data_IF_549048588866
#
_entry.id   IF_549048588866
#
_cell.length_a   1.000
_cell.length_b   1.000
_cell.length_c   1.000
_cell.angle_alpha   90.00
_cell.angle_beta   90.00
_cell.angle_gamma   90.00
#
_symmetry.space_group_name_H-M   'P 1'
#
loop_
_entity.id
_entity.type
_entity.pdbx_description
1 polymer ?
#
# COMPACT_ATOMS: atom_id res chain seq x y z
N UNK A 1 -14.49 8.85 12.51
CA UNK A 1 -15.25 8.92 13.88
C UNK A 1 -13.67 8.69 14.21
N UNK A 2 -13.09 9.60 15.49
CA UNK A 2 -11.76 9.26 16.13
C UNK A 2 -12.23 7.99 17.13
N UNK A 3 -11.38 7.29 17.51
CA UNK A 3 -11.85 5.97 18.60
C UNK A 3 -11.32 7.08 20.04
N UNK A 4 -11.37 6.54 21.35
CA UNK A 4 -11.24 6.66 22.44
C UNK A 4 -9.60 7.14 22.54
N UNK A 5 -8.96 6.60 21.69
CA UNK A 5 -7.25 6.86 21.90
C UNK A 5 -6.84 8.33 21.37
N UNK A 6 -8.14 9.13 20.40
CA UNK A 6 -7.85 9.75 19.37
C UNK A 6 -7.44 9.23 18.04
N UNK A 7 -7.48 8.05 17.72
CA UNK A 7 -7.08 7.05 16.44
C UNK A 7 -8.60 7.85 15.84
N UNK A 8 -8.04 8.06 14.30
CA UNK A 8 -8.70 8.11 13.46
C UNK A 8 -9.48 6.55 12.80
N UNK A 9 -10.64 6.07 12.67
CA UNK A 9 -10.85 4.64 12.09
C UNK A 9 -11.53 5.31 10.42
N UNK A 10 -10.58 4.80 9.89
CA UNK A 10 -10.67 5.14 8.11
C UNK A 10 -11.94 3.87 8.61
N UNK A 11 -13.61 4.35 7.97
CA UNK A 11 -14.08 3.17 7.52
C UNK A 11 -14.25 3.17 6.06
N UNK A 12 -13.93 2.44 5.39
CA UNK A 12 -14.87 2.83 4.22
C UNK A 12 -15.50 1.72 3.93
N UNK A 13 -17.14 2.26 3.92
CA UNK A 13 -18.30 2.28 3.71
C UNK A 13 -18.33 0.99 2.77
N UNK A 14 -18.34 -0.54 2.91
CA UNK A 14 -18.63 -1.79 1.60
C UNK A 14 -19.50 -0.89 0.88
N UNK A 15 -19.40 -0.75 -0.56
CA UNK A 15 -19.73 0.08 -1.30
C UNK A 15 -18.92 -0.21 -2.57
N UNK A 16 -19.65 -0.74 -3.77
CA UNK A 16 -18.88 -0.76 -5.11
C UNK A 16 -17.70 -1.53 -5.83
N UNK A 17 -17.68 -3.00 -4.83
CA UNK A 17 -17.39 -3.98 -5.55
C UNK A 17 -18.59 -4.28 -7.33
N UNK A 18 -18.54 -4.01 -8.41
CA UNK A 18 -19.20 -4.05 -9.46
C UNK A 18 -19.49 -5.96 -9.40
N UNK A 19 -20.79 -6.09 -9.24
CA UNK A 19 -20.95 -7.79 -9.37
C UNK A 19 -20.23 -9.12 -10.33
N UNK A 20 -19.68 -9.87 -9.49
CA UNK A 20 -19.17 -10.70 -10.28
C UNK A 20 -19.26 -11.65 -9.30
N UNK A 21 -20.24 -12.89 -10.04
CA UNK A 21 -20.53 -14.23 -9.65
C UNK A 21 -20.92 -14.47 -8.41
N UNK A 22 -21.98 -15.33 -8.18
CA UNK A 22 -22.28 -16.34 -7.10
C UNK A 22 -21.60 -17.35 -6.47
N UNK A 23 -20.13 -17.03 -5.72
CA UNK A 23 -19.89 -18.33 -4.97
C UNK A 23 -20.45 -18.35 -3.45
N UNK A 24 -20.13 -19.21 -2.88
CA UNK A 24 -20.54 -19.47 -1.44
C UNK A 24 -19.30 -18.43 -0.67
N UNK A 25 -19.48 -18.46 0.65
CA UNK A 25 -18.07 -18.47 1.60
C UNK A 25 -17.69 -17.26 2.19
N UNK A 26 -17.59 -17.30 3.45
CA UNK A 26 -17.26 -16.68 4.76
C UNK A 26 -16.14 -15.47 4.06
N UNK A 27 -15.92 -14.34 4.59
CA UNK A 27 -14.76 -13.52 4.07
C UNK A 27 -13.18 -14.83 4.74
N UNK A 28 -11.97 -14.89 3.61
CA UNK A 28 -11.36 -15.62 3.76
C UNK A 28 -10.44 -15.14 5.78
N UNK A 29 -10.03 -16.23 5.86
CA UNK A 29 -9.09 -16.19 7.18
C UNK A 29 -8.08 -15.39 7.01
N UNK A 30 -7.95 -14.26 7.35
CA UNK A 30 -6.43 -13.48 7.62
C UNK A 30 -5.51 -14.19 8.37
N UNK A 31 -4.45 -14.48 8.47
CA UNK A 31 -3.38 -14.98 9.25
C UNK A 31 -2.77 -13.71 9.81
N UNK A 32 -2.47 -13.44 10.91
CA UNK A 32 -1.61 -12.28 11.43
C UNK A 32 -0.32 -13.17 11.69
N UNK A 33 0.74 -12.30 11.06
CA UNK A 33 1.96 -12.33 11.29
C UNK A 33 2.40 -11.64 12.21
N UNK A 34 2.88 -11.89 13.36
CA UNK A 34 3.19 -10.82 14.73
C UNK A 34 4.90 -10.82 14.13
N UNK A 35 5.19 -9.70 14.94
CA UNK A 35 6.54 -8.91 14.18
C UNK A 35 7.72 -9.82 14.78
N UNK A 36 7.50 -10.40 16.13
CA UNK A 36 8.59 -11.91 16.33
C UNK A 36 9.04 -12.70 15.33
N UNK A 37 7.99 -12.66 13.85
CA UNK A 37 7.99 -13.59 12.68
C UNK A 37 8.05 -13.21 11.48
N UNK A 38 8.54 -11.67 11.42
CA UNK A 38 8.35 -11.19 10.74
C UNK A 38 10.00 -11.72 9.30
N UNK A 39 9.25 -11.66 8.04
CA UNK A 39 9.75 -12.34 7.47
C UNK A 39 9.20 -13.51 7.09
N UNK A 40 8.07 -13.83 7.64
CA UNK A 40 7.20 -14.80 7.43
C UNK A 40 5.90 -14.81 6.50
N UNK A 41 5.92 -13.27 6.08
CA UNK A 41 4.94 -13.17 5.24
C UNK A 41 5.69 -13.16 3.76
N UNK A 42 7.21 -13.32 3.65
CA UNK A 42 7.56 -13.41 2.13
C UNK A 42 8.00 -15.03 2.09
N UNK A 43 7.55 -15.34 1.40
CA UNK A 43 7.54 -17.08 0.79
C UNK A 43 8.58 -17.28 -0.53
N UNK A 44 9.14 -18.73 -0.63
CA UNK A 44 9.63 -18.96 -1.91
C UNK A 44 9.09 -19.18 -2.93
N UNK A 45 8.77 -18.62 -4.03
CA UNK A 45 7.82 -18.86 -5.38
C UNK A 45 8.13 -19.72 -6.30
N UNK A 46 7.89 -19.50 -7.71
CA UNK A 46 8.48 -20.37 -8.58
C UNK A 46 9.81 -19.91 -8.71
N UNK A 47 10.82 -20.78 -9.08
CA UNK A 47 11.87 -20.50 -9.24
C UNK A 47 12.96 -19.96 -8.20
N UNK A 48 12.15 -19.68 -6.96
CA UNK A 48 13.34 -19.50 -6.18
C UNK A 48 12.54 -18.23 -5.54
N UNK A 49 12.06 -17.33 -6.44
CA UNK A 49 11.74 -15.89 -6.53
C UNK A 49 10.99 -15.71 -5.27
N UNK A 50 10.83 -14.67 -4.69
CA UNK A 50 10.47 -14.05 -3.43
C UNK A 50 9.08 -13.84 -4.09
N UNK A 51 7.77 -14.08 -2.88
CA UNK A 51 6.74 -14.30 -3.45
C UNK A 51 6.25 -13.61 -1.88
N UNK A 52 4.30 -13.14 -2.07
CA UNK A 52 3.68 -12.86 -0.33
C UNK A 52 2.95 -13.67 -0.37
N UNK A 53 2.78 -14.40 0.93
CA UNK A 53 2.28 -15.29 1.30
C UNK A 53 1.02 -14.64 0.92
N UNK A 54 -0.52 -15.83 0.85
CA UNK A 54 -1.84 -15.25 0.74
C UNK A 54 -1.77 -15.70 1.67
N UNK A 55 -3.00 -14.34 2.36
CA UNK A 55 -4.64 -14.36 2.88
C UNK A 55 -3.61 -14.07 4.38
N UNK A 56 -2.48 -13.25 4.20
CA UNK A 56 -1.44 -12.72 5.82
C UNK A 56 -1.73 -11.35 5.99
N UNK A 57 -1.96 -11.06 7.52
CA UNK A 57 -1.62 -9.33 7.96
C UNK A 57 -0.55 -9.63 8.01
N UNK A 58 0.57 -8.71 7.89
CA UNK A 58 2.02 -8.48 8.31
C UNK A 58 2.19 -6.91 8.69
N UNK A 59 2.85 -6.62 10.19
CA UNK A 59 2.89 -5.36 10.59
C UNK A 59 4.80 -5.28 10.76
N UNK A 60 5.07 -3.97 9.96
CA UNK A 60 6.64 -3.48 10.34
C UNK A 60 6.58 -3.22 11.55
N UNK A 61 8.38 -3.21 11.94
CA UNK A 61 8.61 -2.15 13.40
C UNK A 61 7.88 -0.99 13.47
N UNK A 62 7.55 -0.16 12.49
CA UNK A 62 7.19 0.94 12.59
C UNK A 62 5.77 1.12 12.75
N UNK A 63 4.83 -0.39 13.03
CA UNK A 63 3.49 -0.14 13.15
C UNK A 63 2.78 -0.13 11.82
N UNK A 64 3.56 0.02 10.54
CA UNK A 64 2.65 -0.32 9.47
C UNK A 64 2.13 -1.83 9.05
N UNK A 65 0.79 -1.65 8.71
CA UNK A 65 -0.23 -2.43 8.52
C UNK A 65 -0.79 -2.36 6.97
N UNK A 66 -0.47 -4.13 7.01
CA UNK A 66 -0.04 -4.69 4.99
C UNK A 66 -0.99 -6.09 5.31
N UNK A 67 -2.17 -6.24 4.38
CA UNK A 67 -2.93 -7.31 4.31
C UNK A 67 -2.91 -7.69 2.72
N UNK A 68 -2.67 -8.85 2.33
CA UNK A 68 -2.96 -9.28 1.44
C UNK A 68 -3.59 -10.83 0.89
N UNK A 69 -4.10 -10.77 -0.44
CA UNK A 69 -5.26 -11.61 -0.79
C UNK A 69 -5.51 -13.27 -1.15
N UNK A 70 -5.67 -14.18 -1.55
CA UNK A 70 -5.59 -15.09 -1.62
C UNK A 70 -4.43 -15.27 -2.78
N UNK A 71 -3.82 -14.82 -3.64
CA UNK A 71 -2.87 -14.60 -4.92
C UNK A 71 -1.63 -13.96 -4.72
N UNK A 72 -1.31 -13.13 -2.71
CA UNK A 72 -0.76 -12.89 -2.38
C UNK A 72 -0.31 -11.10 -2.51
N UNK A 73 -1.23 -10.88 -2.85
CA UNK A 73 -1.69 -9.52 -3.69
C UNK A 73 -1.81 -8.06 -2.74
N UNK A 74 -0.96 -7.19 -2.01
CA UNK A 74 -1.39 -5.94 -0.69
C UNK A 74 -2.69 -5.58 -1.31
N UNK A 75 -3.25 -6.02 -0.47
CA UNK A 75 -5.16 -5.36 -0.84
C UNK A 75 -5.15 -3.95 0.12
N UNK A 76 -4.56 -4.08 1.34
CA UNK A 76 -5.04 -2.76 2.40
C UNK A 76 -3.60 -2.78 3.15
N UNK A 77 -2.96 -1.11 2.96
CA UNK A 77 -2.17 -1.18 3.90
C UNK A 77 -2.86 0.27 4.99
N UNK A 78 -2.30 0.19 6.32
CA UNK A 78 -2.61 0.92 6.98
C UNK A 78 -1.57 1.34 7.74
N UNK A 79 -1.15 2.71 7.72
CA UNK A 79 -0.17 3.68 8.59
C UNK A 79 -1.35 4.53 9.78
N UNK A 80 -0.98 4.07 11.16
CA UNK A 80 -1.63 5.42 11.70
C UNK A 80 -0.91 6.14 12.27
N UNK A 81 0.49 6.21 11.93
CA UNK A 81 1.36 7.63 12.12
C UNK A 81 2.49 7.42 11.07
N UNK A 82 2.59 8.05 9.96
CA UNK A 82 4.13 7.87 8.98
C UNK A 82 4.98 8.23 10.16
N UNK A 83 5.87 7.96 10.16
CA UNK A 83 7.66 8.41 10.19
C UNK A 83 8.32 8.68 9.30
N UNK A 84 8.71 9.96 9.65
CA UNK A 84 9.63 10.86 8.51
C UNK A 84 11.08 10.05 9.01
N UNK A 85 11.61 9.34 8.19
CA UNK A 85 12.60 8.61 8.68
C UNK A 85 13.19 7.97 6.80
N UNK A 86 14.51 7.93 6.56
CA UNK A 86 15.07 7.44 5.36
C UNK A 86 15.07 5.90 5.46
N UNK A 87 14.00 5.23 4.86
CA UNK A 87 14.18 3.50 4.54
C UNK A 87 15.05 2.93 3.39
N UNK A 88 15.79 1.81 3.46
CA UNK A 88 16.63 1.57 1.81
C UNK A 88 15.82 1.20 1.02
N UNK A 89 16.50 1.87 -0.41
CA UNK A 89 16.05 1.33 -1.58
C UNK A 89 16.43 0.03 -2.33
N UNK A 90 15.79 -0.95 -2.90
CA UNK A 90 15.76 -1.92 -3.59
C UNK A 90 15.44 -1.99 -4.83
N UNK A 91 16.69 -1.80 -5.78
CA UNK A 91 16.08 -1.72 -7.54
C UNK A 91 16.13 -2.51 -8.09
N UNK A 92 16.89 -3.51 -7.34
CA UNK A 92 15.99 -5.17 -7.97
C UNK A 92 14.60 -5.50 -7.66
N UNK A 93 13.99 -5.18 -6.44
CA UNK A 93 12.67 -5.55 -6.50
C UNK A 93 12.04 -4.62 -6.86
N UNK A 94 12.16 -3.69 -6.97
CA UNK A 94 11.40 -1.98 -7.64
C UNK A 94 11.54 -2.36 -9.39
N UNK A 95 12.30 -3.00 -10.37
CA UNK A 95 12.25 -3.22 -11.04
C UNK A 95 11.23 -4.97 -11.70
N UNK A 96 11.32 -5.86 -10.48
CA UNK A 96 10.59 -6.59 -10.41
C UNK A 96 8.87 -6.81 -10.31
N UNK A 97 8.91 -5.38 -9.77
CA UNK A 97 7.03 -5.59 -9.30
C UNK A 97 6.30 -5.43 -10.41
N UNK A 98 5.05 -5.91 -10.35
CA UNK A 98 3.98 -6.69 -11.43
C UNK A 98 4.46 -7.86 -12.05
N UNK A 99 6.09 -7.99 -12.16
CA UNK A 99 5.94 -9.51 -12.88
C UNK A 99 5.67 -9.46 -14.54
N UNK A 100 4.95 -10.81 -14.30
CA UNK A 100 4.24 -10.88 -15.74
C UNK A 100 2.93 -9.98 -16.39
N UNK A 101 2.41 -9.18 -15.84
CA UNK A 101 1.23 -8.48 -15.53
C UNK A 101 2.24 -6.80 -15.44
N UNK A 102 3.41 -6.77 -15.66
CA UNK A 102 4.13 -4.97 -15.50
C UNK A 102 3.87 -4.72 -17.13
N UNK A 103 3.65 -3.55 -16.86
CA UNK A 103 3.85 -2.82 -18.22
C UNK A 103 4.66 -2.13 -18.60
N UNK A 104 5.41 -1.52 -19.49
CA UNK A 104 6.36 -0.66 -19.91
C UNK A 104 6.66 0.55 -19.36
N UNK A 105 5.48 0.92 -19.38
CA UNK A 105 6.11 1.67 -18.18
C UNK A 105 5.31 2.43 -17.34
N UNK A 106 5.08 1.32 -16.61
CA UNK A 106 5.51 0.91 -15.03
C UNK A 106 6.78 1.21 -14.39
N UNK A 107 6.75 1.55 -12.96
CA UNK A 107 7.94 1.71 -12.45
C UNK A 107 7.64 0.52 -11.02
N UNK A 108 8.61 0.45 -10.05
CA UNK A 108 8.14 -0.49 -8.80
C UNK A 108 7.69 0.57 -8.10
N UNK A 109 6.57 1.38 -7.53
CA UNK A 109 6.03 2.03 -6.60
C UNK A 109 5.68 1.63 -5.11
N UNK A 110 6.39 2.45 -4.37
CA UNK A 110 6.17 2.20 -3.33
C UNK A 110 4.93 2.49 -2.51
N UNK A 111 4.29 1.68 -1.94
CA UNK A 111 3.02 1.94 -1.03
C UNK A 111 2.86 2.85 -0.31
N UNK A 112 3.95 2.66 0.73
CA UNK A 112 4.84 3.89 1.69
C UNK A 112 6.14 4.29 1.13
N UNK A 113 6.23 5.57 0.85
CA UNK A 113 7.63 6.02 -0.08
C UNK A 113 8.47 6.01 0.91
N UNK A 114 9.60 5.58 0.37
CA UNK A 114 11.35 5.19 1.59
C UNK A 114 11.39 6.33 2.37
N UNK A 115 11.00 7.24 1.92
CA UNK A 115 11.29 8.86 3.10
C UNK A 115 10.35 8.46 4.09
N UNK A 116 9.46 7.51 4.30
CA UNK A 116 8.21 7.07 5.67
C UNK A 116 8.47 5.81 6.11
N UNK A 117 10.16 5.66 6.06
CA UNK A 117 10.50 4.69 6.44
C UNK A 117 9.81 3.12 5.98
N UNK A 118 9.43 3.45 4.68
CA UNK A 118 8.72 2.32 3.85
C UNK A 118 9.74 1.48 3.64
N UNK A 119 9.58 -0.54 3.40
CA UNK A 119 10.50 -1.18 2.71
C UNK A 119 10.69 -1.38 1.32
N UNK A 120 11.72 -1.11 0.82
CA UNK A 120 12.23 -1.25 -0.28
C UNK A 120 11.99 -2.60 -1.07
N UNK A 121 11.41 -3.57 -0.40
CA UNK A 121 11.58 -5.27 -0.92
C UNK A 121 9.89 -5.26 -1.27
N UNK A 122 9.77 -6.57 -1.58
CA UNK A 122 8.71 -7.05 -2.47
C UNK A 122 6.91 -6.44 -1.25
N UNK A 123 6.69 -6.61 -0.07
CA UNK A 123 6.33 -6.10 0.69
C UNK A 123 5.65 -4.67 0.61
N UNK A 124 6.29 -4.02 0.02
CA UNK A 124 5.66 -2.90 -0.14
C UNK A 124 5.76 -2.43 -0.94
N UNK A 125 5.78 -2.83 -2.68
CA UNK A 125 6.06 -2.83 -3.98
C UNK A 125 4.76 -3.30 -5.44
N UNK A 126 4.43 -2.12 -5.77
CA UNK A 126 3.21 -2.61 -6.58
C UNK A 126 4.01 -2.58 -8.22
N UNK A 127 2.94 -2.49 -9.50
CA UNK A 127 3.39 -1.99 -10.26
C UNK A 127 2.55 -0.98 -10.55
N UNK A 128 3.16 0.09 -10.83
CA UNK A 128 2.59 1.87 -11.06
C UNK A 128 2.77 2.28 -12.22
N UNK A 129 2.20 3.08 -12.64
CA UNK A 129 2.56 3.97 -13.92
C UNK A 129 3.19 4.91 -13.67
N UNK A 130 4.71 5.03 -14.06
CA UNK A 130 5.43 6.39 -13.69
C UNK A 130 5.37 7.70 -13.70
N UNK A 131 4.02 7.73 -14.79
CA UNK A 131 3.76 9.10 -14.79
C UNK A 131 2.80 9.50 -13.64
N UNK A 132 2.27 8.45 -12.70
CA UNK A 132 1.61 8.92 -11.19
C UNK A 132 2.23 8.86 -10.08
N UNK A 133 3.49 7.42 -10.60
CA UNK A 133 4.62 7.23 -9.26
C UNK A 133 5.73 8.63 -9.55
N UNK A 134 6.51 9.12 -10.60
CA UNK A 134 7.48 10.02 -10.36
C UNK A 134 7.14 11.18 -10.32
N UNK A 135 8.22 12.29 -10.37
CA UNK A 135 7.84 13.78 -10.19
C UNK A 135 6.34 14.47 -10.43
N UNK A 136 5.98 15.12 -10.17
CA UNK A 136 4.65 15.64 -10.93
C UNK A 136 3.59 14.90 -11.23
N UNK A 137 3.53 13.50 -11.12
CA UNK A 137 2.71 12.84 -10.94
C UNK A 137 1.73 12.56 -9.82
N UNK A 138 0.97 11.96 -9.54
CA UNK A 138 0.06 12.40 -8.39
C UNK A 138 0.02 11.97 -7.29
N UNK A 139 0.75 10.55 -7.40
CA UNK A 139 1.39 9.95 -6.22
C UNK A 139 2.25 10.33 -5.20
N UNK A 140 3.49 11.30 -5.96
CA UNK A 140 4.18 11.95 -5.85
C UNK A 140 4.21 13.05 -5.18
N UNK A 141 3.12 14.03 -5.76
CA UNK A 141 2.00 15.38 -5.05
C UNK A 141 1.72 14.36 -3.71
N UNK A 142 0.97 14.12 -3.75
CA UNK A 142 0.49 13.37 -2.36
C UNK A 142 1.85 13.16 -1.50
N UNK A 143 2.27 12.44 -1.60
CA UNK A 143 3.92 11.80 -0.76
C UNK A 143 4.30 13.06 -0.33
N UNK A 144 4.58 14.37 -1.40
CA UNK A 144 4.76 15.55 -0.76
C UNK A 144 4.50 16.46 0.10
N UNK A 145 2.85 16.23 0.11
CA UNK A 145 1.91 17.02 0.77
C UNK A 145 2.33 16.44 2.14
N UNK A 146 2.64 14.99 2.30
CA UNK A 146 2.15 14.24 3.80
C UNK A 146 4.03 14.81 4.49
N UNK A 147 5.47 14.39 3.64
CA UNK A 147 6.52 15.13 4.30
C UNK A 147 6.32 16.35 4.45
N UNK A 148 5.53 17.54 3.75
CA UNK A 148 5.87 18.91 4.05
C UNK A 148 4.78 18.69 5.48
N UNK A 149 4.04 18.60 5.54
CA UNK A 149 3.35 18.62 6.71
C UNK A 149 4.04 17.72 7.78
N UNK A 150 4.91 16.92 8.20
CA UNK A 150 5.46 16.53 8.52
C UNK A 150 6.68 17.46 9.23
N UNK A 151 7.26 18.14 8.39
CA UNK A 151 8.32 19.09 8.46
C UNK A 151 7.90 20.20 8.78
N UNK A 152 6.49 20.89 9.14
CA UNK A 152 6.18 22.04 9.73
C UNK A 152 6.76 22.06 11.64
N UNK A 153 6.37 23.04 12.08
CA UNK A 153 7.03 23.62 13.44
C UNK A 153 5.48 24.17 13.84
N UNK A 154 4.82 23.39 15.00
CA UNK A 154 5.17 21.83 15.57
C UNK A 154 5.12 21.05 14.25
N UNK A 155 5.59 19.26 14.34
CA UNK A 155 5.34 18.28 13.39
C UNK A 155 4.12 18.28 13.72
N UNK A 156 3.33 18.11 12.26
CA UNK A 156 2.04 17.02 11.69
C UNK A 156 2.24 15.81 11.62
N UNK A 157 1.38 15.23 12.55
CA UNK A 157 0.90 13.59 12.22
C UNK A 157 -0.15 13.43 10.94
N UNK A 158 0.46 12.45 10.20
CA UNK A 158 -0.01 12.32 8.84
C UNK A 158 -0.74 10.26 9.08
N UNK A 159 -1.83 10.09 8.98
CA UNK A 159 -2.45 8.78 9.17
C UNK A 159 -3.08 8.39 7.86
N UNK A 160 -2.37 7.10 7.13
CA UNK A 160 -2.86 6.71 5.67
C UNK A 160 -3.26 4.84 5.88
N UNK A 161 -4.68 5.21 4.95
CA UNK A 161 -4.86 3.67 4.60
C UNK A 161 -5.19 4.24 3.07
N UNK A 162 -4.18 2.92 2.56
CA UNK A 162 -4.25 2.24 0.80
C UNK A 162 -5.20 1.32 0.64
N UNK A 163 -5.88 1.35 -0.33
CA UNK A 163 -6.15 -0.20 -0.97
C UNK A 163 -6.08 0.03 -2.63
N UNK A 164 -5.04 -0.92 -3.14
CA UNK A 164 -5.06 -0.82 -4.25
C UNK A 164 -6.24 -1.86 -5.10
N UNK A 165 -6.49 -1.40 -6.16
CA UNK A 165 -7.92 -2.20 -6.48
C UNK A 165 -7.32 -3.00 -8.01
N UNK A 166 -7.47 -4.48 -7.51
CA UNK A 166 -7.26 -4.98 -8.74
C UNK A 166 -8.39 -5.83 -9.68
N UNK A 167 -8.38 -6.45 -10.95
CA UNK A 167 -9.06 -6.94 -11.62
C UNK A 167 -8.52 -8.26 -11.96
N UNK A 168 -9.59 -9.25 -11.91
CA UNK A 168 -9.09 -10.77 -12.20
C UNK A 168 -8.10 -11.05 -11.31
N UNK A 169 -7.24 -12.26 -12.04
CA UNK A 169 -5.70 -12.09 -11.55
C UNK A 169 -5.04 -11.81 -11.51
N UNK A 170 -4.72 -10.14 -11.87
CA UNK A 170 -3.38 -9.55 -12.45
C UNK A 170 -3.06 -9.20 -11.12
N UNK A 171 -1.90 -8.97 -10.98
CA UNK A 171 -0.77 -8.73 -9.69
C UNK A 171 -0.41 -6.87 -9.93
N UNK A 172 -1.05 -6.43 -11.42
CA UNK A 172 -1.15 -4.87 -11.13
C UNK A 172 -2.11 -4.15 -11.25
N UNK A 173 -2.26 -3.45 -10.23
CA UNK A 173 -3.69 -3.10 -9.84
C UNK A 173 -4.14 -1.93 -11.06
N UNK A 174 -5.55 -1.70 -11.12
CA UNK A 174 -5.76 -0.95 -11.86
C UNK A 174 -6.21 0.43 -11.74
N UNK A 175 -6.57 0.39 -10.33
CA UNK A 175 -5.95 2.15 -9.47
C UNK A 175 -5.75 1.66 -8.00
N UNK A 176 -5.90 3.07 -7.66
CA UNK A 176 -5.57 2.73 -5.73
C UNK A 176 -6.44 3.94 -5.09
N UNK A 177 -7.32 3.39 -4.03
CA UNK A 177 -7.89 4.07 -3.66
C UNK A 177 -7.55 4.84 -1.97
N UNK A 178 -6.52 5.92 -1.44
CA UNK A 178 -6.21 6.59 -0.86
C UNK A 178 -7.07 7.23 0.15
N UNK A 179 -6.83 7.14 1.53
CA UNK A 179 -7.82 8.20 2.50
C UNK A 179 -6.22 8.45 3.71
N UNK A 180 -6.42 9.67 3.59
CA UNK A 180 -5.39 9.97 5.08
C UNK A 180 -6.11 11.45 5.24
N UNK A 181 -5.29 11.57 6.91
CA UNK A 181 -5.68 12.71 7.61
C UNK A 181 -3.95 13.23 7.79
N UNK A 182 -3.76 14.73 7.61
CA UNK A 182 -3.03 15.75 8.52
C UNK A 182 -3.39 16.28 9.42
N UNK A 183 -2.67 16.32 10.45
CA UNK A 183 -3.06 16.67 12.09
C UNK A 183 -3.63 18.55 11.52
N UNK A 184 -4.61 18.68 12.09
CA UNK A 184 -4.98 20.08 11.68
C UNK A 184 -5.48 20.82 10.20
N UNK A 185 -4.96 19.53 9.59
CA UNK A 185 -5.91 19.80 7.83
C UNK A 185 -7.34 18.98 7.35
N UNK A 186 -7.01 18.10 8.14
CA UNK A 186 -8.39 17.01 8.47
C UNK A 186 -8.15 15.66 7.34
N UNK A 187 -9.28 15.35 6.57
CA UNK A 187 -9.39 13.70 6.21
C UNK A 187 -9.19 13.96 4.46
N UNK A 188 -8.53 13.32 3.96
CA UNK A 188 -8.51 13.33 2.72
C UNK A 188 -9.09 11.93 1.37
N UNK A 189 -9.62 12.15 0.53
CA UNK A 189 -9.86 10.82 -0.07
C UNK A 189 -9.69 11.42 -1.41
N UNK A 190 -8.42 9.98 -1.93
CA UNK A 190 -8.28 10.00 -3.64
C UNK A 190 -8.28 8.68 -4.01
N UNK A 191 -8.66 8.68 -5.52
CA UNK A 191 -8.48 7.69 -6.01
C UNK A 191 -7.72 7.90 -7.13
N UNK A 192 -6.75 7.36 -7.22
CA UNK A 192 -5.68 7.59 -8.26
C UNK A 192 -5.88 6.72 -9.46
N UNK A 193 -5.58 6.70 -10.76
CA UNK A 193 -5.77 5.71 -11.72
C UNK A 193 -4.27 5.14 -12.39
N UNK A 194 -4.02 3.62 -12.19
CA UNK A 194 -3.40 3.26 -12.67
C UNK A 194 -3.04 2.84 -14.11
N UNK A 195 -3.49 4.01 -14.85
CA UNK A 195 -3.74 3.48 -16.73
C UNK A 195 -2.07 4.29 -17.46
N UNK A 196 -2.09 3.56 -18.41
CA UNK A 196 -0.66 4.05 -19.29
C UNK A 196 -0.93 5.44 -19.56
N UNK A 197 -0.45 6.18 -19.45
CA UNK A 197 -0.36 7.74 -19.44
C UNK A 197 -1.01 8.23 -18.44
N UNK A 198 -1.02 7.67 -17.58
CA UNK A 198 -1.28 8.50 -16.31
C UNK A 198 -2.70 8.71 -16.02
#
# INVERSE_FOLDING_TARGET
MTNENGHVRFSWKAGDSKKGNKGTDKPPKITEIKEKDRGKHIIKGKNGRKELAPNVRYITEDGYKYTTDEFGRIVDVEAEELILQKGKRNKGMQAAAGREDRLPDDDGGHLIGTQFHGSGDIDNLLAQNKHINRSGGEWYKMETEWANAMKEVPPKKVSVKIKPVFVGTSSRPESYKVVYEIEGKGIFKKTIENKSGG
#
